data_IF_725976230879
#
_entry.id   IF_725976230879
#
_cell.length_a   1.000
_cell.length_b   1.000
_cell.length_c   1.000
_cell.angle_alpha   90.00
_cell.angle_beta   90.00
_cell.angle_gamma   90.00
#
_symmetry.space_group_name_H-M   'P 1'
#
loop_
_entity.id
_entity.type
_entity.pdbx_description
1 polymer ?
#
# COMPACT_ATOMS: atom_id res chain seq x y z
N UNK A 1 -4.80 -11.00 -9.66
CA UNK A 1 -5.07 -10.33 -8.21
C UNK A 1 -5.24 -8.81 -9.20
N UNK A 2 -6.59 -8.32 -8.82
CA UNK A 2 -7.48 -7.49 -9.21
C UNK A 2 -6.78 -6.00 -8.97
N UNK A 3 -5.77 -5.11 -9.50
CA UNK A 3 -5.54 -3.60 -9.69
C UNK A 3 -6.14 -2.84 -8.48
N UNK A 4 -7.36 -2.85 -8.44
CA UNK A 4 -8.62 -2.22 -7.65
C UNK A 4 -8.53 -1.88 -6.60
N UNK A 5 -7.21 -2.51 -5.72
CA UNK A 5 -7.23 -2.85 -4.11
C UNK A 5 -6.26 -1.76 -4.05
N UNK A 6 -5.09 -1.45 -4.64
CA UNK A 6 -3.72 -1.07 -4.18
C UNK A 6 -3.82 0.18 -3.38
N UNK A 7 -5.03 0.97 -3.82
CA UNK A 7 -5.47 2.14 -2.67
C UNK A 7 -5.60 2.08 -1.62
N UNK A 8 -6.58 1.46 -1.24
CA UNK A 8 -7.45 0.71 -0.07
C UNK A 8 -6.65 -0.15 0.75
N UNK A 9 -6.50 0.48 2.14
CA UNK A 9 -6.26 -0.16 3.48
C UNK A 9 -7.34 -1.14 3.69
N UNK A 10 -7.05 -2.47 4.04
CA UNK A 10 -8.12 -3.52 3.68
C UNK A 10 -7.70 -4.18 5.22
N UNK A 11 -8.56 -4.29 6.22
CA UNK A 11 -7.70 -5.55 7.40
C UNK A 11 -9.23 -6.93 7.39
N UNK A 12 -8.33 -7.99 6.92
CA UNK A 12 -8.82 -9.59 6.76
C UNK A 12 -8.85 -9.78 7.76
N UNK A 13 -9.84 -10.78 8.64
CA UNK A 13 -10.00 -12.34 9.54
C UNK A 13 -10.50 -12.97 8.71
N UNK A 14 -9.05 -14.22 8.17
CA UNK A 14 -9.31 -15.26 7.73
C UNK A 14 -9.71 -16.60 8.84
N UNK A 15 -10.37 -17.22 8.56
CA UNK A 15 -10.86 -19.15 8.24
C UNK A 15 -9.36 -19.23 9.26
N UNK A 16 -9.64 -19.99 10.54
CA UNK A 16 -8.71 -20.26 11.20
C UNK A 16 -7.69 -18.61 12.48
N UNK A 17 -7.86 -17.88 11.94
CA UNK A 17 -7.76 -16.34 12.91
C UNK A 17 -6.40 -15.65 12.90
N UNK A 18 -6.31 -16.36 11.23
CA UNK A 18 -5.30 -15.19 10.77
C UNK A 18 -5.56 -14.01 10.33
N UNK A 19 -4.93 -13.44 10.20
CA UNK A 19 -5.14 -11.38 10.24
C UNK A 19 -4.23 -11.08 9.05
N UNK A 20 -4.83 -10.31 7.91
CA UNK A 20 -4.18 -9.77 7.07
C UNK A 20 -4.67 -8.57 6.51
N UNK A 21 -3.23 -7.45 6.68
CA UNK A 21 -3.31 -6.14 7.10
C UNK A 21 -2.74 -5.70 5.47
N UNK A 22 -3.96 -5.38 4.33
CA UNK A 22 -3.02 -4.89 2.83
C UNK A 22 -3.22 -3.42 2.82
N UNK A 23 -2.36 -2.89 2.14
CA UNK A 23 -2.32 -0.75 2.36
C UNK A 23 -1.25 -0.64 1.34
N UNK A 24 -1.15 0.00 0.24
CA UNK A 24 -0.40 1.05 -0.62
C UNK A 24 0.60 -0.16 -1.04
N UNK A 25 -0.42 -1.19 -1.73
CA UNK A 25 0.36 -2.13 -2.41
C UNK A 25 1.98 -3.44 -1.99
N UNK A 26 1.49 -3.07 -0.16
CA UNK A 26 1.63 -4.18 0.41
C UNK A 26 0.70 -5.06 1.28
N UNK A 27 1.20 -6.17 1.39
CA UNK A 27 0.49 -7.27 2.40
C UNK A 27 1.21 -7.77 3.47
N UNK A 28 0.27 -7.67 4.41
CA UNK A 28 1.68 -8.39 6.08
C UNK A 28 0.33 -9.31 6.21
N UNK A 29 0.90 -10.73 6.65
CA UNK A 29 -0.15 -11.37 7.38
C UNK A 29 0.44 -12.26 8.71
N UNK A 30 -0.16 -12.25 9.84
CA UNK A 30 0.21 -12.24 10.88
C UNK A 30 -0.63 -14.03 11.45
N UNK A 31 0.04 -14.90 11.96
CA UNK A 31 -0.43 -16.07 12.74
C UNK A 31 -1.32 -15.80 13.56
N UNK A 32 -2.30 -16.36 14.15
CA UNK A 32 -2.88 -16.27 15.07
C UNK A 32 -2.82 -15.66 16.31
N UNK A 33 -1.40 -16.21 16.62
CA UNK A 33 -0.82 -16.04 18.10
C UNK A 33 0.25 -14.31 17.77
N UNK A 34 0.78 -14.42 16.54
CA UNK A 34 1.06 -12.71 16.25
C UNK A 34 0.24 -11.44 16.35
N UNK A 35 -0.91 -12.18 15.52
CA UNK A 35 -2.51 -11.42 15.70
C UNK A 35 -2.86 -10.83 16.95
N UNK A 36 -2.97 -11.43 18.01
CA UNK A 36 -3.40 -11.84 19.68
C UNK A 36 -1.99 -10.56 20.14
N UNK A 37 -1.08 -11.17 19.73
CA UNK A 37 -0.01 -9.93 20.59
C UNK A 37 -0.20 -8.59 19.89
N UNK A 38 -0.24 -8.47 18.27
CA UNK A 38 -0.16 -6.82 17.94
C UNK A 38 -1.67 -6.62 18.39
N UNK A 39 -2.74 -7.11 18.31
CA UNK A 39 -4.03 -6.63 19.01
C UNK A 39 -3.45 -5.95 20.40
N UNK A 40 -2.87 -6.70 21.01
CA UNK A 40 -2.79 -6.21 22.52
C UNK A 40 -2.03 -4.75 22.81
N UNK A 41 -0.71 -4.98 21.82
CA UNK A 41 0.10 -3.86 21.75
C UNK A 41 -0.77 -2.62 21.27
N UNK A 42 -1.43 -2.90 19.91
CA UNK A 42 -2.30 -1.69 19.89
C UNK A 42 -3.27 -1.42 20.77
N UNK A 43 -3.69 -2.12 21.41
CA UNK A 43 -4.66 -2.11 22.63
C UNK A 43 -3.78 -1.17 23.84
N UNK A 44 -2.85 -1.53 24.04
CA UNK A 44 -1.95 -1.27 24.96
C UNK A 44 -1.63 0.61 24.89
N UNK A 45 -1.08 0.53 23.44
CA UNK A 45 -1.07 1.88 23.12
C UNK A 45 -2.05 2.93 22.42
N UNK A 46 -2.75 2.68 22.34
CA UNK A 46 -4.14 3.32 21.95
C UNK A 46 -4.20 4.81 21.73
N UNK A 47 -4.00 5.40 23.03
CA UNK A 47 -3.83 6.89 22.95
C UNK A 47 -2.92 7.59 22.40
N UNK A 48 -1.37 6.89 22.61
CA UNK A 48 -0.28 7.25 21.46
C UNK A 48 -0.57 7.43 20.10
N UNK A 49 -1.54 6.21 19.39
CA UNK A 49 -1.83 6.11 17.88
C UNK A 49 -2.62 7.03 17.92
N UNK A 50 -3.51 7.32 18.41
CA UNK A 50 -4.71 8.69 18.93
C UNK A 50 -4.26 9.86 18.54
N UNK A 51 -3.25 10.20 19.35
CA UNK A 51 -2.37 11.40 18.96
C UNK A 51 -1.94 11.60 18.01
N UNK A 52 -1.05 10.42 17.77
CA UNK A 52 -0.04 10.19 16.54
C UNK A 52 -1.33 10.79 15.03
N UNK A 53 -2.51 9.94 15.03
CA UNK A 53 -3.34 10.38 13.97
C UNK A 53 -3.90 11.30 13.76
N UNK A 54 -4.26 12.22 15.32
CA UNK A 54 -4.52 13.17 15.17
C UNK A 54 -3.25 14.32 14.51
N UNK A 55 -2.00 14.21 15.05
CA UNK A 55 -1.68 15.07 14.09
C UNK A 55 -0.76 15.04 12.93
N UNK A 56 -1.46 13.66 12.42
CA UNK A 56 -1.17 13.76 11.29
C UNK A 56 -2.16 14.18 10.14
N UNK A 57 -3.25 14.26 10.05
CA UNK A 57 -4.45 14.59 9.73
C UNK A 57 -4.72 15.86 9.07
N UNK A 58 -3.32 17.34 9.88
CA UNK A 58 -3.21 18.34 9.01
C UNK A 58 -1.65 18.06 7.89
N UNK A 59 -1.44 17.20 7.82
CA UNK A 59 -0.33 16.61 6.80
C UNK A 59 -0.71 16.65 5.62
N UNK A 60 -1.04 17.96 4.84
CA UNK A 60 -1.01 17.53 3.29
C UNK A 60 0.33 16.76 3.00
N UNK A 61 0.26 15.59 2.31
CA UNK A 61 1.48 15.00 1.77
C UNK A 61 1.75 15.66 0.99
N UNK A 62 3.27 16.36 1.01
CA UNK A 62 3.98 17.62 0.29
C UNK A 62 3.72 17.02 -0.97
N UNK A 63 3.62 18.04 -1.81
CA UNK A 63 3.71 17.78 -3.89
C UNK A 63 4.62 16.85 -4.30
N UNK A 64 5.77 17.26 -3.52
CA UNK A 64 7.36 17.08 -4.11
C UNK A 64 7.01 15.33 -3.94
N UNK A 65 6.57 14.71 -2.95
CA UNK A 65 5.99 12.94 -3.11
C UNK A 65 5.02 12.55 -4.38
N UNK A 66 4.10 14.04 -4.52
CA UNK A 66 3.31 13.24 -6.02
C UNK A 66 3.94 13.54 -7.41
N UNK A 67 4.61 14.08 -7.49
CA UNK A 67 5.59 14.46 -8.61
C UNK A 67 6.38 12.97 -9.09
N UNK A 68 6.66 11.90 -8.36
CA UNK A 68 7.49 10.47 -8.86
C UNK A 68 6.06 9.42 -9.11
N UNK A 69 4.90 9.89 -9.15
CA UNK A 69 3.88 9.06 -9.54
C UNK A 69 2.58 9.23 -10.91
N UNK A 70 3.45 10.91 -11.15
CA UNK A 70 2.72 11.35 -12.01
C UNK A 70 2.92 11.56 -13.37
N UNK A 71 4.14 11.09 -13.72
CA UNK A 71 4.41 11.40 -15.27
C UNK A 71 3.89 10.25 -15.74
N UNK A 72 2.54 10.25 -16.69
CA UNK A 72 2.34 9.26 -18.00
C UNK A 72 4.22 8.71 -18.61
N UNK A 73 4.02 7.67 -18.60
CA UNK A 73 4.76 7.37 -19.83
C UNK A 73 4.10 7.70 -21.28
N UNK A 74 4.13 8.84 -21.23
CA UNK A 74 3.66 9.26 -22.76
C UNK A 74 4.62 9.30 -23.79
N UNK A 75 4.16 8.42 -24.13
CA UNK A 75 5.12 7.24 -25.46
C UNK A 75 6.17 8.86 -26.51
N UNK A 76 7.16 8.72 -26.04
CA UNK A 76 7.65 9.37 -26.96
C UNK A 76 7.71 9.19 -27.92
N UNK A 77 7.41 10.00 -28.82
CA UNK A 77 7.43 9.35 -30.16
C UNK A 77 8.73 9.01 -30.64
N UNK A 78 9.07 7.75 -32.12
CA UNK A 78 10.55 7.59 -32.01
C UNK A 78 10.99 6.79 -31.45
N UNK A 79 10.37 5.28 -31.33
CA UNK A 79 11.69 4.20 -32.04
C UNK A 79 11.14 3.24 -33.00
N UNK A 80 11.97 3.42 -33.76
CA UNK A 80 11.36 2.95 -35.28
C UNK A 80 11.37 1.52 -35.67
N UNK A 81 10.25 0.82 -36.11
CA UNK A 81 10.42 -0.44 -36.33
C UNK A 81 11.56 -0.41 -37.54
N UNK A 82 12.41 -1.37 -36.97
CA UNK A 82 13.70 -2.00 -37.63
C UNK A 82 13.16 -2.92 -38.68
N UNK A 83 13.06 -3.02 -39.80
CA UNK A 83 12.22 -3.62 -41.31
C UNK A 83 13.42 -5.41 -41.25
N UNK A 84 12.73 -6.02 -41.00
CA UNK A 84 13.63 -7.73 -40.78
C UNK A 84 13.71 -8.38 -42.32
N UNK A 85 14.46 -8.33 -42.52
CA UNK A 85 15.32 -9.16 -43.71
C UNK A 85 14.92 -10.61 -43.75
N UNK A 86 14.03 -11.00 -44.00
CA UNK A 86 13.62 -12.77 -43.97
C UNK A 86 14.41 -13.37 -45.61
N UNK A 87 15.41 -14.66 -44.72
CA UNK A 87 16.21 -15.11 -45.79
C UNK A 87 15.12 -16.21 -46.45
#
# INVERSE_FOLDING_TARGET
>A
MSTHDLGRHVVELHEEGMLAITGEGVRITFAPHEALDFLHWLNQHKRTLEKIARSHVDYEVPDILREETSAPLTESADDRELPVDEP
#
